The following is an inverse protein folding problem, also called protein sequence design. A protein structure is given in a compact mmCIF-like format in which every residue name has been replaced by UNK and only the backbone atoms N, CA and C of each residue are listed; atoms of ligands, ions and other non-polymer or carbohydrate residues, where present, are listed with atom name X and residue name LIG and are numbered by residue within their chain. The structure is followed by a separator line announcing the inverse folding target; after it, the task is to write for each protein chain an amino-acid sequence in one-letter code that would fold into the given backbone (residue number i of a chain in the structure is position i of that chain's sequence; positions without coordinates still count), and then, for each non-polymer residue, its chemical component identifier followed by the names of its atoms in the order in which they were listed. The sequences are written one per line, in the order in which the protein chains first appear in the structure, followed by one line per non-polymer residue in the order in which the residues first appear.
data_IF_227081046332
#
_entry.id   IF_227081046332
#
_cell.length_a   1.000
_cell.length_b   1.000
_cell.length_c   1.000
_cell.angle_alpha   90.00
_cell.angle_beta   90.00
_cell.angle_gamma   90.00
#
_symmetry.space_group_name_H-M   'P 1'
#
loop_
_entity.id
_entity.type
_entity.pdbx_description
1 polymer ?
#
# COMPACT_ATOMS: atom_id res chain seq x y z
N UNK A 1 1.58 7.58 16.29
CA UNK A 1 1.08 6.55 15.16
C UNK A 1 2.12 4.90 15.15
N UNK A 2 1.26 4.15 14.80
CA UNK A 2 1.64 2.68 15.39
C UNK A 2 3.37 2.29 14.33
N UNK A 3 4.58 1.45 14.61
CA UNK A 3 5.44 1.23 13.59
C UNK A 3 4.98 0.20 12.72
N UNK A 4 4.22 -0.20 13.11
CA UNK A 4 3.30 -1.79 12.27
C UNK A 4 2.15 -1.39 11.78
N UNK A 5 2.02 -1.69 10.88
CA UNK A 5 -0.06 -1.73 10.81
C UNK A 5 -0.07 -3.09 9.90
N UNK A 6 -1.30 -3.52 10.48
CA UNK A 6 -1.63 -4.87 9.86
C UNK A 6 -2.97 -4.34 9.16
N UNK A 7 -2.74 -4.46 7.74
CA UNK A 7 -3.78 -3.72 6.85
C UNK A 7 -4.75 -5.18 5.88
N UNK A 8 -5.67 -5.29 5.91
CA UNK A 8 -6.61 -5.98 4.96
C UNK A 8 -5.92 -6.38 3.79
N UNK A 9 -5.60 -7.69 3.21
CA UNK A 9 -5.22 -7.81 2.07
C UNK A 9 -3.39 -7.42 1.54
N UNK A 10 -3.10 -6.69 2.29
CA UNK A 10 -1.28 -6.18 1.97
C UNK A 10 -1.10 -6.85 3.25
N UNK A 11 -1.78 -7.63 4.16
CA UNK A 11 -0.87 -7.82 5.22
C UNK A 11 -0.13 -7.04 5.89
N UNK A 12 1.18 -7.04 6.22
CA UNK A 12 2.14 -6.32 7.06
C UNK A 12 2.44 -5.09 6.43
N UNK A 13 2.37 -3.86 6.76
CA UNK A 13 3.14 -2.43 6.41
C UNK A 13 3.81 -2.00 7.75
N UNK A 14 4.87 -1.40 7.39
CA UNK A 14 5.97 -1.08 8.40
C UNK A 14 6.01 0.41 8.03
N UNK A 15 5.72 1.42 8.90
CA UNK A 15 5.89 2.36 8.76
C UNK A 15 7.27 2.84 8.29
N UNK A 16 7.58 3.99 7.02
CA UNK A 16 8.33 4.85 6.24
C UNK A 16 8.52 6.28 6.83
N UNK A 17 7.20 6.67 6.85
CA UNK A 17 7.49 8.43 7.51
C UNK A 17 6.54 8.47 8.62
N UNK A 18 6.40 9.46 8.66
CA UNK A 18 5.60 9.91 10.01
C UNK A 18 3.73 9.65 9.61
N UNK A 19 3.86 9.75 8.54
CA UNK A 19 2.23 9.43 7.67
C UNK A 19 2.21 8.67 6.71
N UNK A 20 3.28 7.84 6.37
CA UNK A 20 3.32 6.69 5.41
C UNK A 20 4.40 5.49 5.95
N UNK A 21 3.68 3.91 5.32
CA UNK A 21 3.55 2.92 5.41
C UNK A 21 4.39 2.21 4.19
N UNK A 22 5.50 1.49 4.44
CA UNK A 22 5.71 0.40 3.22
C UNK A 22 5.65 -0.91 3.29
N UNK A 23 4.75 -1.94 2.59
CA UNK A 23 4.70 -3.20 2.36
C UNK A 23 5.92 -3.57 1.86
N UNK A 24 6.79 -4.44 3.10
CA UNK A 24 7.93 -5.21 2.77
C UNK A 24 7.96 -6.33 1.43
N UNK A 25 7.32 -7.02 1.22
CA UNK A 25 7.04 -7.83 0.49
C UNK A 25 7.10 -7.01 -0.89
N UNK A 26 6.93 -7.48 -2.01
CA UNK A 26 5.83 -7.52 -3.46
C UNK A 26 4.67 -8.11 -3.65
N UNK A 27 3.60 -6.97 -3.78
CA UNK A 27 2.37 -7.54 -3.67
C UNK A 27 2.30 -7.79 -5.52
N UNK A 28 0.89 -8.65 -5.88
CA UNK A 28 0.19 -8.80 -7.05
C UNK A 28 -0.09 -7.68 -7.44
N UNK A 29 -0.50 -7.54 -8.96
CA UNK A 29 -1.27 -6.90 -9.33
C UNK A 29 -2.95 -7.16 -8.78
N UNK A 30 -3.47 -8.63 -8.88
CA UNK A 30 -4.68 -8.97 -8.15
C UNK A 30 -4.81 -8.37 -6.55
N UNK A 31 -3.72 -8.44 -5.84
CA UNK A 31 -3.63 -7.61 -4.60
C UNK A 31 -4.34 -6.25 -5.20
N UNK A 32 -3.26 -5.20 -5.67
CA UNK A 32 -3.58 -4.14 -5.83
C UNK A 32 -4.96 -3.91 -6.09
N UNK A 33 -5.54 -4.74 -7.25
CA UNK A 33 -6.63 -4.57 -7.87
C UNK A 33 -7.90 -4.37 -6.92
N UNK A 34 -8.03 -5.66 -5.41
CA UNK A 34 -8.55 -5.39 -4.84
C UNK A 34 -8.66 -4.84 -3.47
N UNK A 35 -7.35 -3.75 -3.17
CA UNK A 35 -7.00 -2.61 -2.57
C UNK A 35 -8.02 -1.69 -2.78
N UNK A 36 -8.18 -1.07 -4.07
CA UNK A 36 -9.06 -0.19 -4.75
C UNK A 36 -10.57 -0.47 -3.86
N UNK A 37 -11.24 -2.07 -4.01
CA UNK A 37 -12.34 -2.09 -3.71
C UNK A 37 -12.33 -2.07 -1.91
N UNK A 38 -11.67 -1.46 -1.10
CA UNK A 38 -11.49 -1.59 0.33
C UNK A 38 -11.65 0.09 0.66
N UNK A 39 -12.72 -0.07 1.40
CA UNK A 39 -13.75 0.76 2.16
C UNK A 39 -12.44 2.20 2.49
N UNK A 40 -11.47 1.38 3.04
CA UNK A 40 -10.58 2.01 3.71
C UNK A 40 -9.55 2.60 2.93
N UNK A 41 -10.02 2.27 1.71
CA UNK A 41 -8.81 2.83 0.72
C UNK A 41 -9.55 3.37 -0.46
N UNK A 42 -9.00 5.13 -0.23
CA UNK A 42 -9.82 6.39 -0.83
C UNK A 42 -9.21 6.29 -2.34
N UNK A 43 -7.81 5.88 -2.64
CA UNK A 43 -7.32 6.01 -4.00
C UNK A 43 -5.91 5.07 -3.94
N UNK A 44 -5.64 4.94 -5.34
CA UNK A 44 -4.40 3.69 -5.35
C UNK A 44 -4.11 4.86 -6.50
N UNK A 45 -2.48 4.86 -6.91
CA UNK A 45 -2.19 5.48 -7.92
C UNK A 45 -1.11 4.32 -8.46
N UNK A 46 -0.81 3.65 -9.30
CA UNK A 46 0.33 2.84 -9.98
C UNK A 46 1.65 3.32 -10.68
N UNK A 47 2.56 3.63 -10.19
CA UNK A 47 4.15 3.88 -11.53
C UNK A 47 5.15 3.34 -12.04
N UNK A 48 5.21 2.94 -13.43
CA UNK A 48 5.70 1.64 -13.71
C UNK A 48 7.18 2.90 -13.39
N UNK A 49 8.25 2.22 -12.72
CA UNK A 49 9.72 2.59 -12.72
C UNK A 49 10.01 2.12 -14.11
N UNK A 50 10.84 3.57 -14.91
CA UNK A 50 11.53 3.01 -15.91
C UNK A 50 12.48 2.22 -15.72
N UNK A 51 12.68 1.04 -15.95
CA UNK A 51 13.84 -0.02 -15.46
C UNK A 51 13.78 -0.47 -14.08
N UNK A 52 12.61 -0.99 -12.93
CA UNK A 52 12.01 -1.42 -12.01
C UNK A 52 11.27 -2.17 -12.04
N UNK A 53 10.88 -2.82 -10.89
CA UNK A 53 9.50 -3.35 -10.43
C UNK A 53 8.48 -2.18 -10.03
N UNK A 54 7.26 -2.15 -10.96
CA UNK A 54 5.70 -1.17 -10.80
C UNK A 54 6.12 -0.56 -9.05
N UNK A 55 5.65 0.32 -8.35
CA UNK A 55 5.11 0.68 -7.29
C UNK A 55 3.77 0.85 -7.24
N UNK A 56 3.02 0.80 -6.01
CA UNK A 56 1.48 1.12 -6.05
C UNK A 56 1.84 2.39 -4.61
N UNK A 57 1.04 3.07 -4.76
CA UNK A 57 0.27 4.11 -4.08
C UNK A 57 -0.61 4.39 -3.43
N UNK A 58 -1.24 3.85 -2.25
CA UNK A 58 -2.79 4.06 -1.89
C UNK A 58 -2.77 4.78 -0.87
N UNK A 59 -3.97 5.95 -0.80
CA UNK A 59 -4.44 6.91 0.58
C UNK A 59 -5.50 6.17 0.94
N UNK A 60 -4.70 6.01 1.95
CA UNK A 60 -5.52 5.10 3.01
C UNK A 60 -6.28 6.03 4.34
N UNK A 61 -7.39 5.71 5.17
CA UNK A 61 -8.21 6.11 6.06
C UNK A 61 -8.96 4.97 6.86
N UNK A 62 -8.58 4.74 8.16
CA UNK A 62 -8.56 3.95 9.38
C UNK A 62 -9.23 5.02 10.04
N UNK A 63 -10.14 4.64 11.10
CA UNK A 63 -10.54 5.68 12.21
C UNK A 63 -10.57 7.23 12.05
N UNK A 64 -10.81 7.48 10.75
CA UNK A 64 -10.74 9.02 10.64
C UNK A 64 -8.80 9.20 11.05
N UNK A 65 -8.05 8.44 10.44
CA UNK A 65 -6.42 8.87 9.85
C UNK A 65 -5.98 8.37 8.95
N UNK A 66 -5.89 9.35 8.31
CA UNK A 66 -5.42 9.49 7.10
C UNK A 66 -4.13 9.11 7.19
N UNK A 67 -3.54 7.89 6.27
CA UNK A 67 -2.09 7.74 6.04
C UNK A 67 -1.82 7.28 4.33
N UNK A 68 -0.43 7.34 3.85
CA UNK A 68 -0.10 6.54 2.93
C UNK A 68 0.40 5.26 3.05
N UNK A 69 0.04 4.30 2.02
CA UNK A 69 0.57 2.77 1.85
C UNK A 69 1.52 3.04 0.74
N UNK A 70 2.47 2.34 0.63
CA UNK A 70 3.51 2.14 -0.31
C UNK A 70 3.67 0.74 -0.79
N UNK A 71 4.22 0.29 -1.85
CA UNK A 71 4.85 -0.70 -2.00
C UNK A 71 5.15 -1.09 -3.51
N UNK A 72 5.61 -2.21 -3.54
CA UNK A 72 6.41 -2.65 -5.25
C UNK A 72 5.20 -3.63 -5.62
N UNK A 73 5.00 -3.75 -7.22
CA UNK A 73 4.12 -4.51 -7.62
C UNK A 73 5.16 -5.74 -8.23
N UNK A 74 5.20 -6.94 -7.83
CA UNK A 74 6.25 -7.93 -8.57
C UNK A 74 6.06 -8.88 -7.90
N UNK A 75 4.68 -10.28 -7.91
CA UNK A 75 4.94 -11.13 -7.22
C UNK A 75 4.11 -11.99 -8.73
N UNK A 76 4.85 -13.57 -9.03
CA UNK A 76 3.86 -13.96 -9.69
C UNK A 76 2.99 -15.16 -9.11
#
# INVERSE_FOLDING_TARGET
MKEIIELPILGVARRHTEVAYRVPAPVTTDTVRDLVRQKWCRRVQVSDSRGGNAEFRALCEIDGTPFVVTGEIGGQ
#
